data_IF_209214960700
#
_entry.id   IF_209214960700
#
_cell.length_a   1.000
_cell.length_b   1.000
_cell.length_c   1.000
_cell.angle_alpha   90.00
_cell.angle_beta   90.00
_cell.angle_gamma   90.00
#
_symmetry.space_group_name_H-M   'P 1'
#
loop_
_entity.id
_entity.type
_entity.pdbx_description
1 polymer ?
#
# COMPACT_ATOMS: atom_id res chain seq x y z
N UNK A 1 44.09 1.29 18.23
CA UNK A 1 42.68 1.01 18.39
C UNK A 1 41.57 1.68 16.91
N UNK A 2 41.50 1.49 15.94
CA UNK A 2 40.93 2.16 15.21
C UNK A 2 39.42 1.84 14.78
N UNK A 3 38.68 2.79 15.13
CA UNK A 3 37.47 3.07 15.25
C UNK A 3 36.86 2.87 14.02
N UNK A 4 35.54 1.13 14.01
CA UNK A 4 34.88 0.75 12.85
C UNK A 4 33.70 2.29 12.76
N UNK A 5 33.92 2.65 11.16
CA UNK A 5 33.16 3.45 10.56
C UNK A 5 32.55 2.64 9.68
N UNK A 6 31.43 2.17 10.57
CA UNK A 6 30.17 1.30 9.91
C UNK A 6 29.27 1.99 9.41
N UNK A 7 29.07 1.77 7.73
CA UNK A 7 28.37 2.52 7.37
C UNK A 7 26.88 2.60 7.23
N UNK A 8 26.09 3.27 7.68
CA UNK A 8 24.74 3.56 8.13
C UNK A 8 23.82 3.29 6.76
N UNK A 9 23.51 2.08 6.12
CA UNK A 9 22.55 2.01 5.49
C UNK A 9 21.21 2.13 5.35
N UNK A 10 21.34 3.70 4.99
CA UNK A 10 19.79 4.27 4.59
C UNK A 10 19.51 3.71 3.38
N UNK A 11 18.00 2.66 4.17
CA UNK A 11 16.82 2.42 3.49
C UNK A 11 15.98 3.33 2.81
N UNK A 12 16.21 3.78 1.19
CA UNK A 12 15.43 4.62 1.02
C UNK A 12 14.51 3.48 0.66
N UNK A 13 12.93 3.91 1.08
CA UNK A 13 11.89 3.87 1.05
C UNK A 13 11.36 4.53 -0.60
N UNK A 14 11.89 3.56 -1.85
CA UNK A 14 11.26 4.87 -2.96
C UNK A 14 9.95 4.10 -3.25
N UNK A 15 9.23 4.47 -3.07
CA UNK A 15 7.92 4.53 -3.76
C UNK A 15 7.65 6.04 -4.99
N UNK A 16 7.67 5.55 -6.31
CA UNK A 16 7.66 6.35 -7.29
C UNK A 16 6.51 6.21 -8.49
N UNK A 17 5.68 7.27 -8.61
CA UNK A 17 4.58 7.45 -9.18
C UNK A 17 5.06 7.67 -10.92
N UNK A 18 4.72 7.18 -11.62
CA UNK A 18 4.96 7.12 -13.35
C UNK A 18 3.54 7.50 -14.32
N UNK A 19 3.44 8.79 -14.08
CA UNK A 19 2.01 8.62 -15.56
C UNK A 19 3.15 8.83 -17.27
N UNK A 20 2.55 7.99 -18.11
CA UNK A 20 2.35 8.33 -19.14
C UNK A 20 1.13 8.81 -20.21
N UNK A 21 1.29 9.55 -20.52
CA UNK A 21 0.34 10.00 -21.23
C UNK A 21 0.34 9.42 -23.29
N UNK A 22 -0.22 8.86 -24.07
CA UNK A 22 -0.16 8.64 -25.43
C UNK A 22 -1.52 9.10 -25.57
N UNK A 23 -0.83 9.82 -26.97
CA UNK A 23 -1.93 10.29 -27.87
C UNK A 23 -2.16 9.21 -29.18
N UNK A 24 -3.28 8.65 -29.16
CA UNK A 24 -3.16 8.08 -30.62
C UNK A 24 -4.60 8.47 -31.16
N UNK A 25 -4.55 9.00 -32.66
CA UNK A 25 -5.46 9.55 -32.78
C UNK A 25 -6.21 10.48 -32.45
N UNK A 26 -7.79 10.36 -31.97
CA UNK A 26 -8.28 11.12 -31.01
C UNK A 26 -8.73 10.57 -29.96
N UNK A 27 -8.28 9.66 -29.26
CA UNK A 27 -7.79 8.87 -28.14
C UNK A 27 -6.40 8.93 -27.21
N UNK A 28 -6.51 9.58 -26.02
CA UNK A 28 -6.20 9.85 -24.82
C UNK A 28 -5.88 8.55 -23.98
N UNK A 29 -4.43 7.66 -24.23
CA UNK A 29 -4.48 6.97 -22.79
C UNK A 29 -3.08 7.15 -22.11
N UNK A 30 -4.10 6.97 -20.65
CA UNK A 30 -3.30 6.84 -19.57
C UNK A 30 -3.00 5.79 -18.71
N UNK A 31 -1.41 5.59 -18.72
CA UNK A 31 -1.01 4.68 -18.01
C UNK A 31 -0.29 5.15 -16.92
N UNK A 32 -0.76 5.01 -15.46
CA UNK A 32 -0.32 5.29 -14.45
C UNK A 32 0.57 4.04 -13.63
N UNK A 33 1.85 3.89 -13.32
CA UNK A 33 2.90 2.58 -12.43
C UNK A 33 3.26 3.23 -11.53
N UNK A 34 3.50 2.37 -10.67
CA UNK A 34 3.32 2.53 -8.70
C UNK A 34 4.84 1.89 -8.58
N UNK A 35 6.15 2.18 -8.61
CA UNK A 35 7.44 1.20 -8.15
C UNK A 35 7.22 1.01 -6.73
N UNK A 36 7.03 -0.23 -6.04
CA UNK A 36 7.09 -0.81 -4.98
C UNK A 36 8.02 -1.23 -4.60
N UNK A 37 9.26 -0.97 -3.29
CA UNK A 37 10.31 -1.48 -3.15
C UNK A 37 9.96 -2.67 -2.16
N UNK A 38 11.02 -3.67 -2.43
CA UNK A 38 11.11 -4.86 -1.20
C UNK A 38 11.01 -4.47 0.30
N UNK A 39 11.53 -3.43 0.38
CA UNK A 39 11.86 -2.67 1.51
C UNK A 39 10.42 -2.25 2.71
N UNK A 40 9.71 -1.64 1.34
CA UNK A 40 8.45 -1.27 1.82
C UNK A 40 7.49 -2.30 2.08
N UNK A 41 7.51 -3.33 1.54
CA UNK A 41 6.29 -4.89 1.29
C UNK A 41 6.93 -5.70 2.86
N UNK A 42 8.52 -5.48 3.22
CA UNK A 42 8.86 -6.19 4.42
C UNK A 42 8.81 -5.23 5.73
N UNK A 43 8.48 -3.93 5.45
CA UNK A 43 8.39 -3.06 6.54
C UNK A 43 6.35 -3.16 7.00
N UNK A 44 5.83 -3.05 6.07
CA UNK A 44 4.10 -3.63 6.25
C UNK A 44 4.22 -4.80 6.65
N UNK A 45 5.10 -6.39 6.35
CA UNK A 45 4.88 -7.24 7.15
C UNK A 45 5.40 -7.20 8.78
N UNK A 46 6.62 -6.70 8.72
CA UNK A 46 7.17 -6.62 10.37
C UNK A 46 5.83 -5.34 11.24
N UNK A 47 5.22 -4.04 10.32
CA UNK A 47 3.73 -3.82 11.38
C UNK A 47 2.94 -4.90 11.30
N UNK A 48 2.48 -5.83 10.19
CA UNK A 48 1.81 -6.95 10.64
C UNK A 48 2.05 -7.93 12.03
N UNK A 49 3.16 -8.23 11.51
CA UNK A 49 3.99 -9.06 13.02
C UNK A 49 3.91 -8.32 14.26
N UNK A 50 3.71 -6.59 14.34
CA UNK A 50 4.19 -6.15 15.66
C UNK A 50 2.81 -6.19 16.37
N UNK A 51 1.88 -5.36 15.30
CA UNK A 51 0.11 -5.29 15.73
C UNK A 51 -0.21 -6.28 16.73
N UNK A 52 -0.25 -7.87 16.01
CA UNK A 52 -0.70 -9.06 16.70
C UNK A 52 -0.62 -8.21 18.35
N UNK A 53 0.19 -8.74 19.02
CA UNK A 53 0.09 -8.14 20.50
C UNK A 53 -0.05 -6.97 21.25
N UNK A 54 0.13 -6.20 19.65
CA UNK A 54 -0.57 -4.51 20.79
C UNK A 54 -1.84 -4.41 20.67
N UNK A 55 -2.43 -3.64 22.42
CA UNK A 55 -4.03 -3.50 22.26
C UNK A 55 -3.95 -2.30 21.08
N UNK A 56 -5.34 -2.68 20.79
CA UNK A 56 -6.21 -1.68 19.36
C UNK A 56 -6.31 -0.63 20.08
N UNK A 57 -5.87 0.42 20.02
CA UNK A 57 -6.10 1.72 20.76
C UNK A 57 -6.94 2.74 19.48
N UNK A 58 -7.05 3.78 19.66
CA UNK A 58 -8.26 4.43 18.95
C UNK A 58 -7.83 4.47 17.92
N UNK A 59 -6.76 4.35 17.09
CA UNK A 59 -6.47 4.44 15.75
C UNK A 59 -5.58 3.09 15.63
N UNK A 60 -6.18 2.30 14.62
CA UNK A 60 -5.84 0.75 14.17
C UNK A 60 -5.59 1.41 12.41
N UNK A 61 -4.42 0.93 11.72
CA UNK A 61 -3.58 0.53 10.52
C UNK A 61 -3.99 -0.33 10.05
N UNK A 62 -4.70 -1.10 9.08
CA UNK A 62 -5.35 -1.54 8.43
C UNK A 62 -4.68 -1.88 7.26
N UNK A 63 -4.00 -1.44 6.48
CA UNK A 63 -3.62 -1.35 5.22
C UNK A 63 -2.85 -0.37 4.75
N UNK A 64 -1.99 -0.40 3.95
CA UNK A 64 -1.17 0.72 3.48
C UNK A 64 -1.04 0.71 1.73
N UNK A 65 -2.16 1.25 0.91
CA UNK A 65 -2.54 1.09 -0.10
C UNK A 65 -1.70 2.43 -1.31
N UNK A 66 -0.89 1.83 -1.80
CA UNK A 66 -0.71 3.05 -2.84
C UNK A 66 -1.63 3.65 -3.71
N UNK A 67 -1.28 4.84 -4.08
CA UNK A 67 -2.16 5.89 -4.66
C UNK A 67 -2.73 4.94 -6.27
N UNK A 68 -2.09 4.40 -6.91
CA UNK A 68 -2.57 3.88 -7.82
C UNK A 68 -3.31 3.06 -8.00
N UNK A 69 -3.63 2.48 -6.71
CA UNK A 69 -4.60 1.81 -6.20
C UNK A 69 -5.95 2.12 -5.93
N UNK A 70 -5.70 3.15 -5.31
CA UNK A 70 -7.14 3.77 -4.69
C UNK A 70 -7.48 4.26 -6.05
N UNK A 71 -7.03 5.26 -7.11
CA UNK A 71 -7.34 5.49 -8.07
C UNK A 71 -8.03 4.46 -9.38
N UNK A 72 -7.33 3.42 -9.14
CA UNK A 72 -8.11 2.52 -10.40
C UNK A 72 -9.30 2.25 -9.81
N UNK A 73 -9.25 2.22 -8.71
CA UNK A 73 -10.45 1.58 -7.74
C UNK A 73 -11.85 3.03 -7.97
N UNK A 74 -11.24 3.83 -7.85
CA UNK A 74 -12.08 5.12 -7.83
C UNK A 74 -12.85 4.98 -9.55
N UNK A 75 -11.89 4.53 -10.44
CA UNK A 75 -12.03 4.87 -11.20
C UNK A 75 -13.22 3.64 -11.95
N UNK A 76 -13.20 2.53 -11.22
CA UNK A 76 -13.83 1.36 -11.44
C UNK A 76 -15.12 1.56 -10.39
N UNK A 77 -15.53 2.87 -10.07
CA UNK A 77 -16.47 3.02 -9.26
C UNK A 77 -16.78 2.58 -7.98
N UNK A 78 -15.34 1.84 -7.07
CA UNK A 78 -15.20 1.78 -5.80
C UNK A 78 -14.43 2.68 -4.77
N UNK A 79 -15.49 4.23 -4.34
CA UNK A 79 -14.91 4.80 -3.62
C UNK A 79 -14.55 4.40 -2.41
N UNK A 80 -13.16 4.13 -1.83
CA UNK A 80 -12.29 3.75 -0.41
C UNK A 80 -13.13 4.69 0.65
N UNK A 81 -13.33 6.28 0.23
CA UNK A 81 -13.64 7.07 1.41
C UNK A 81 -14.81 6.97 1.68
N UNK A 82 -15.39 6.62 0.81
CA UNK A 82 -17.65 6.53 1.44
C UNK A 82 -17.63 6.06 2.63
N UNK A 83 -18.51 6.46 3.53
CA UNK A 83 -19.07 5.96 4.67
C UNK A 83 -19.42 4.65 5.27
N UNK A 84 -20.49 4.12 3.40
CA UNK A 84 -20.69 3.00 3.52
C UNK A 84 -19.63 2.16 3.18
N UNK A 85 -18.60 2.13 2.85
CA UNK A 85 -17.85 1.59 2.70
C UNK A 85 -17.04 0.66 4.05
N UNK A 86 -17.28 -0.51 4.01
CA UNK A 86 -16.61 -1.43 5.30
C UNK A 86 -15.04 -1.54 4.65
N UNK A 87 -14.40 -1.62 6.10
CA UNK A 87 -13.03 -2.00 6.27
C UNK A 87 -12.69 -3.66 5.37
N UNK A 88 -13.45 -4.34 5.72
CA UNK A 88 -13.82 -6.01 5.24
C UNK A 88 -13.91 -6.04 3.59
N UNK A 89 -14.54 -5.00 2.82
CA UNK A 89 -14.64 -5.07 1.62
C UNK A 89 -13.60 -4.23 0.51
N UNK A 90 -12.74 -3.61 1.35
CA UNK A 90 -11.39 -3.16 1.27
C UNK A 90 -10.53 -4.21 1.47
N UNK A 91 -10.54 -5.20 2.35
CA UNK A 91 -9.96 -6.43 2.54
C UNK A 91 -10.06 -7.58 1.51
N UNK A 92 -11.35 -7.78 0.84
CA UNK A 92 -11.41 -8.56 0.03
C UNK A 92 -11.56 -8.30 -1.19
N UNK A 93 -11.60 -6.86 -1.11
CA UNK A 93 -10.28 -6.17 -2.83
C UNK A 93 -9.06 -6.55 -2.86
N UNK A 94 -8.52 -6.16 -1.67
CA UNK A 94 -7.06 -6.63 -1.79
C UNK A 94 -6.64 -8.28 -1.93
N UNK A 95 -7.10 -8.86 -1.25
CA UNK A 95 -6.86 -10.31 -1.93
C UNK A 95 -7.23 -10.95 -3.11
N UNK A 96 -8.61 -10.33 -3.43
CA UNK A 96 -9.20 -10.56 -4.70
C UNK A 96 -7.89 -10.23 -5.86
N UNK A 97 -7.04 -8.93 -5.16
CA UNK A 97 -5.68 -8.87 -6.38
C UNK A 97 -4.59 -9.27 -6.38
N UNK A 98 -4.22 -10.36 -5.37
CA UNK A 98 -2.93 -10.73 -4.62
C UNK A 98 -2.39 -9.84 -3.93
N UNK A 99 -3.03 -8.81 -3.63
CA UNK A 99 -2.43 -7.72 -2.69
C UNK A 99 -3.02 -7.65 -1.07
N UNK A 100 -2.37 -8.69 -0.95
CA UNK A 100 -2.52 -8.94 0.55
C UNK A 100 -1.59 -8.33 1.20
N UNK A 101 -0.39 -8.81 0.12
CA UNK A 101 0.94 -7.92 1.28
C UNK A 101 0.82 -6.57 1.79
N UNK A 102 -0.06 -5.74 1.09
CA UNK A 102 -0.55 -4.46 1.47
C UNK A 102 -1.23 -4.41 2.82
N UNK A 103 -1.75 -5.45 3.20
CA UNK A 103 -2.68 -5.59 4.80
C UNK A 103 -1.74 -5.55 6.05
N UNK A 104 -1.87 -4.87 6.83
CA UNK A 104 -0.47 -4.53 7.87
C UNK A 104 -1.12 -4.89 9.54
N UNK A 105 -2.64 -5.61 8.98
CA UNK A 105 -3.66 -6.51 10.37
C UNK A 105 -3.61 -8.06 10.00
N UNK A 106 -3.51 -8.64 10.95
CA UNK A 106 -4.13 -10.10 11.14
C UNK A 106 -4.91 -10.34 11.65
N UNK A 107 -5.43 -9.00 12.74
CA UNK A 107 -6.82 -9.24 13.19
C UNK A 107 -7.54 -9.17 12.62
N UNK A 108 -8.67 -10.13 12.98
CA UNK A 108 -10.40 -9.97 12.45
C UNK A 108 -10.71 -9.11 12.59
N UNK A 109 -11.53 -7.81 12.20
CA UNK A 109 -12.04 -7.21 12.28
C UNK A 109 -13.81 -7.17 11.95
N UNK A 110 -14.25 -7.48 12.80
CA UNK A 110 -15.99 -8.19 12.72
C UNK A 110 -16.64 -6.97 13.65
#
# INVERSE_FOLDING_TARGET
MSKSNTPRHHILNLIDSHTNLKIEDDKAIFKRTQDISTSFLDSLAAERGSQDSAPIGNFHKVASIPTVVVEKWMSEGFNIFDKNIKIEDILKRLASLDMEKLITTSKRLY
#
